data_IF_778458089824
#
_entry.id   IF_778458089824
#
_cell.length_a   1.000
_cell.length_b   1.000
_cell.length_c   1.000
_cell.angle_alpha   90.00
_cell.angle_beta   90.00
_cell.angle_gamma   90.00
#
_symmetry.space_group_name_H-M   'P 1'
#
loop_
_entity.id
_entity.type
_entity.pdbx_description
1 polymer ?
#
# COMPACT_ATOMS: atom_id res chain seq x y z
N UNK A 1 2.05 26.95 16.61
CA UNK A 1 0.70 26.37 15.64
C UNK A 1 1.88 25.57 14.83
N UNK A 2 2.03 24.35 14.45
CA UNK A 2 2.35 23.83 13.29
C UNK A 2 1.44 23.46 12.56
N UNK A 3 2.10 24.05 11.18
CA UNK A 3 1.62 24.49 9.47
C UNK A 3 0.42 23.44 9.17
N UNK A 4 0.21 22.27 9.63
CA UNK A 4 -0.68 21.27 9.14
C UNK A 4 -1.61 20.81 10.41
N UNK A 5 -1.81 22.08 11.08
CA UNK A 5 -2.43 21.85 12.97
C UNK A 5 -4.22 21.82 12.44
N UNK A 6 -4.00 22.87 11.59
CA UNK A 6 -5.71 22.89 11.48
C UNK A 6 -6.05 21.26 10.46
N UNK A 7 -5.39 21.14 9.39
CA UNK A 7 -5.94 19.96 8.66
C UNK A 7 -6.13 18.91 9.60
N UNK A 8 -5.61 18.49 10.67
CA UNK A 8 -5.58 17.29 11.53
C UNK A 8 -6.95 17.55 12.24
N UNK A 9 -6.99 18.99 12.73
CA UNK A 9 -8.32 18.80 13.58
C UNK A 9 -9.37 18.64 12.60
N UNK A 10 -9.92 19.31 10.80
CA UNK A 10 -10.54 18.76 10.00
C UNK A 10 -10.71 17.63 10.00
N UNK A 11 -9.81 16.91 9.68
CA UNK A 11 -9.50 15.74 9.72
C UNK A 11 -10.07 14.56 10.84
N UNK A 12 -9.81 14.94 12.00
CA UNK A 12 -10.24 14.55 13.21
C UNK A 12 -11.95 14.95 13.45
N UNK A 13 -12.43 16.06 13.03
CA UNK A 13 -14.02 16.57 12.67
C UNK A 13 -14.91 15.45 11.75
N UNK A 14 -14.26 15.51 10.87
CA UNK A 14 -14.58 14.31 9.74
C UNK A 14 -15.10 12.86 9.92
N UNK A 15 -13.65 12.69 10.85
CA UNK A 15 -13.97 11.05 11.61
C UNK A 15 -14.98 10.89 12.44
N UNK A 16 -15.58 12.19 13.16
CA UNK A 16 -16.90 11.60 13.55
C UNK A 16 -18.03 11.28 13.74
N UNK A 17 -18.01 11.45 11.75
CA UNK A 17 -19.10 10.89 10.93
C UNK A 17 -19.39 9.59 11.34
N UNK A 18 -20.87 8.89 11.76
CA UNK A 18 -20.92 7.49 11.61
C UNK A 18 -20.86 6.63 10.08
N UNK A 19 -20.80 6.96 9.29
CA UNK A 19 -20.43 6.96 7.91
C UNK A 19 -18.94 6.63 7.54
N UNK A 20 -18.20 7.52 8.09
CA UNK A 20 -16.88 7.30 7.83
C UNK A 20 -16.11 6.20 8.76
N UNK A 21 -17.14 5.85 10.24
CA UNK A 21 -16.43 5.00 11.85
C UNK A 21 -16.40 3.78 10.93
N UNK A 22 -17.79 3.45 10.19
CA UNK A 22 -18.24 2.27 10.07
C UNK A 22 -17.32 1.76 8.19
N UNK A 23 -17.08 2.83 7.40
CA UNK A 23 -16.08 2.55 6.54
C UNK A 23 -14.69 2.43 7.27
N UNK A 24 -14.14 2.74 8.05
CA UNK A 24 -13.09 3.10 8.64
C UNK A 24 -12.21 1.68 9.34
N UNK A 25 -13.70 0.79 9.81
CA UNK A 25 -13.52 0.08 11.27
C UNK A 25 -13.65 -1.24 9.67
N UNK A 26 -14.61 -2.00 8.97
CA UNK A 26 -14.72 -2.59 8.10
C UNK A 26 -13.52 -2.70 7.13
N UNK A 27 -12.60 -1.71 6.77
CA UNK A 27 -11.81 -2.08 6.15
C UNK A 27 -10.13 -2.11 6.84
N UNK A 28 -10.12 -1.53 7.55
CA UNK A 28 -9.16 -0.87 8.00
C UNK A 28 -8.21 -2.52 9.03
N UNK A 29 -9.00 -3.65 9.17
CA UNK A 29 -8.41 -4.95 9.48
C UNK A 29 -7.42 -5.52 7.78
N UNK A 30 -7.84 -5.08 6.81
CA UNK A 30 -7.38 -5.50 5.31
C UNK A 30 -6.31 -4.57 5.32
N UNK A 31 -6.38 -3.21 5.01
CA UNK A 31 -5.44 -2.27 4.76
C UNK A 31 -4.40 -1.90 5.86
N UNK A 32 -4.54 -2.36 7.16
CA UNK A 32 -3.70 -2.22 8.24
C UNK A 32 -2.79 -3.80 7.70
N UNK A 33 -3.20 -4.77 7.88
CA UNK A 33 -2.18 -6.10 7.03
C UNK A 33 -1.39 -5.38 6.17
N UNK A 34 -2.05 -5.22 5.04
CA UNK A 34 -1.40 -4.71 3.66
C UNK A 34 -0.18 -4.01 3.82
N UNK A 35 -0.08 -3.03 4.83
CA UNK A 35 0.63 -1.76 5.01
C UNK A 35 1.38 -2.48 5.85
N UNK A 36 1.45 -3.35 7.17
CA UNK A 36 2.21 -4.19 7.48
C UNK A 36 3.04 -5.55 7.09
N UNK A 37 2.41 -5.96 5.88
CA UNK A 37 3.69 -6.96 5.14
C UNK A 37 4.07 -6.08 4.21
N UNK A 38 3.56 -5.26 3.36
CA UNK A 38 4.57 -4.15 2.66
C UNK A 38 5.88 -3.89 3.15
N UNK A 39 5.55 -3.04 4.57
CA UNK A 39 6.84 -2.55 5.33
C UNK A 39 7.63 -3.68 5.84
N UNK A 40 7.16 -4.84 5.98
CA UNK A 40 7.90 -6.11 6.54
C UNK A 40 9.42 -5.52 6.11
N UNK A 41 10.32 -5.83 7.18
CA UNK A 41 11.51 -5.69 7.18
C UNK A 41 12.48 -4.27 6.83
N UNK A 42 11.12 -3.60 6.58
CA UNK A 42 11.88 -2.08 5.68
C UNK A 42 10.62 -0.79 6.48
N UNK A 43 10.82 -0.75 7.82
CA UNK A 43 9.73 0.15 8.54
C UNK A 43 10.46 1.47 8.33
N UNK A 44 11.35 1.43 8.49
CA UNK A 44 11.84 3.22 8.01
C UNK A 44 11.93 3.75 6.55
N UNK A 45 11.78 4.83 6.70
CA UNK A 45 12.19 5.89 5.40
C UNK A 45 13.61 6.04 5.18
N UNK A 46 13.71 5.93 3.79
CA UNK A 46 15.11 5.74 3.37
C UNK A 46 15.86 6.94 2.79
N UNK A 47 14.82 7.63 2.60
CA UNK A 47 15.00 9.22 1.59
C UNK A 47 14.50 10.59 2.71
N UNK A 48 14.77 11.65 2.23
CA UNK A 48 14.40 12.58 3.22
C UNK A 48 13.14 13.42 1.98
N UNK A 49 12.01 13.78 2.57
CA UNK A 49 11.08 14.18 1.71
C UNK A 49 9.92 13.05 1.50
N UNK A 50 8.75 13.42 0.98
CA UNK A 50 7.49 12.44 0.61
C UNK A 50 8.20 11.37 -0.89
N UNK A 51 8.58 12.93 -1.44
CA UNK A 51 8.54 12.56 -3.40
C UNK A 51 9.38 10.88 -3.56
N UNK A 52 10.38 11.22 -2.70
CA UNK A 52 11.25 10.33 -3.56
C UNK A 52 10.84 8.78 -2.11
N UNK A 53 10.16 9.08 -1.23
CA UNK A 53 10.28 7.48 -0.29
C UNK A 53 8.44 6.99 -1.26
N UNK A 54 7.94 7.88 -1.83
CA UNK A 54 6.68 7.66 -2.19
C UNK A 54 7.22 6.58 -3.81
N UNK A 55 8.17 7.53 -4.20
CA UNK A 55 8.51 6.43 -5.59
C UNK A 55 9.07 5.47 -4.98
N UNK A 56 9.99 5.35 -3.79
CA UNK A 56 10.42 3.55 -3.36
C UNK A 56 9.22 2.95 -2.90
N UNK A 57 8.61 3.65 -2.04
CA UNK A 57 7.28 2.19 -1.91
C UNK A 57 6.55 2.01 -3.21
N UNK A 58 6.23 2.37 -4.28
CA UNK A 58 5.74 2.36 -5.66
C UNK A 58 6.34 1.00 -6.07
N UNK A 59 8.12 0.86 -6.03
CA UNK A 59 9.03 0.14 -6.77
C UNK A 59 9.11 -1.15 -5.84
N UNK A 60 9.00 -0.68 -4.31
CA UNK A 60 8.67 -1.92 -3.89
C UNK A 60 7.73 -2.85 -4.19
N UNK A 61 6.44 -2.33 -3.79
CA UNK A 61 5.35 -2.65 -4.38
C UNK A 61 5.10 -3.50 -5.63
N UNK A 62 5.51 -2.97 -6.19
CA UNK A 62 5.92 -3.73 -7.79
C UNK A 62 6.56 -4.67 -7.62
N UNK A 63 8.22 -4.70 -7.08
CA UNK A 63 8.98 -6.15 -6.57
C UNK A 63 8.14 -7.09 -6.04
N UNK A 64 7.28 -6.52 -5.17
CA UNK A 64 6.51 -7.96 -4.43
C UNK A 64 5.81 -8.20 -5.03
N UNK A 65 4.76 -7.79 -6.08
CA UNK A 65 3.46 -8.32 -6.62
C UNK A 65 4.41 -8.92 -7.69
N UNK A 66 5.46 -8.62 -8.59
CA UNK A 66 6.17 -9.46 -9.47
C UNK A 66 6.64 -11.02 -8.86
N UNK A 67 7.17 -11.00 -7.47
CA UNK A 67 7.72 -11.58 -6.94
C UNK A 67 6.42 -12.94 -6.66
N UNK A 68 5.04 -11.86 -6.24
CA UNK A 68 4.01 -13.31 -6.07
C UNK A 68 3.82 -13.97 -7.66
N UNK A 69 3.31 -13.02 -8.31
CA UNK A 69 2.99 -13.44 -10.09
C UNK A 69 3.81 -14.35 -10.62
N UNK A 70 5.59 -14.64 -10.03
CA UNK A 70 6.44 -15.23 -10.42
C UNK A 70 6.32 -16.82 -9.82
N UNK A 71 5.62 -16.69 -8.56
CA UNK A 71 5.02 -17.94 -7.83
C UNK A 71 3.90 -18.45 -8.17
N UNK A 72 3.03 -17.56 -8.59
CA UNK A 72 1.91 -18.12 -9.46
C UNK A 72 2.15 -18.62 -10.54
N UNK A 73 3.23 -18.95 -11.30
CA UNK A 73 3.55 -18.92 -12.40
C UNK A 73 3.80 -18.00 -13.63
N UNK A 74 3.99 -16.55 -13.51
CA UNK A 74 4.38 -15.79 -14.59
C UNK A 74 5.61 -15.94 -14.83
N UNK A 75 5.69 -16.05 -16.38
CA UNK A 75 6.54 -16.57 -17.18
C UNK A 75 7.24 -15.17 -18.62
N UNK A 76 8.34 -15.26 -18.48
CA UNK A 76 8.32 -14.40 -20.02
C UNK A 76 9.46 -14.63 -20.83
N UNK A 77 8.77 -14.89 -22.08
CA UNK A 77 9.36 -15.25 -23.65
C UNK A 77 9.41 -14.39 -24.73
N UNK A 78 10.48 -14.05 -25.19
CA UNK A 78 10.40 -13.88 -26.22
C UNK A 78 9.43 -12.07 -26.25
N UNK A 79 10.07 -11.72 -25.28
CA UNK A 79 9.12 -10.19 -24.83
C UNK A 79 7.98 -10.08 -24.58
N UNK A 80 7.14 -11.50 -23.91
CA UNK A 80 5.85 -11.60 -23.91
C UNK A 80 5.66 -11.91 -22.35
N UNK A 81 5.00 -11.48 -21.32
CA UNK A 81 4.44 -11.94 -20.11
C UNK A 81 3.30 -12.70 -20.53
N UNK A 82 3.22 -13.86 -19.80
CA UNK A 82 2.25 -15.12 -19.89
C UNK A 82 2.03 -15.48 -18.40
N UNK A 83 0.74 -15.61 -18.03
CA UNK A 83 0.24 -16.13 -17.04
C UNK A 83 -0.82 -17.58 -16.95
N UNK A 84 -0.75 -18.61 -16.51
CA UNK A 84 -1.58 -19.26 -16.54
C UNK A 84 -2.72 -19.03 -15.34
N UNK A 85 -3.87 -19.12 -16.35
CA UNK A 85 -5.20 -18.93 -14.98
C UNK A 85 -4.99 -20.03 -13.84
N UNK A 86 -5.30 -19.57 -12.66
CA UNK A 86 -5.40 -20.60 -11.82
C UNK A 86 -6.63 -21.78 -12.26
N UNK A 87 -6.18 -23.07 -12.56
CA UNK A 87 -7.52 -23.77 -12.67
C UNK A 87 -8.15 -23.29 -11.22
N UNK A 88 -9.74 -23.70 -11.11
CA UNK A 88 -10.49 -23.64 -10.41
C UNK A 88 -10.65 -25.25 -10.33
#
# INVERSE_FOLDING_TARGET
VHPQYRQLADARAAAAAPAWQHEYRTWRPLVERGIAWLTHGTRRLRYRGAVKNDAWLHLRAAALNLRRLINLGLDHRNGTWTITAATT
#
